data_IF_724498852429
#
_entry.id   IF_724498852429
#
_cell.length_a   1.000
_cell.length_b   1.000
_cell.length_c   1.000
_cell.angle_alpha   90.00
_cell.angle_beta   90.00
_cell.angle_gamma   90.00
#
_symmetry.space_group_name_H-M   'P 1'
#
loop_
_entity.id
_entity.type
_entity.pdbx_description
1 polymer ?
#
# COMPACT_ATOMS: atom_id res chain seq x y z
N UNK A 1 -1.13 -13.89 6.31
CA UNK A 1 -2.47 -13.76 5.55
C UNK A 1 -3.16 -12.27 6.97
N UNK A 2 -2.99 -11.14 6.81
CA UNK A 2 -3.37 -10.08 7.78
C UNK A 2 -4.47 -9.59 7.32
N UNK A 3 -5.02 -9.58 6.19
CA UNK A 3 -6.26 -8.42 6.01
C UNK A 3 -7.49 -9.22 5.75
N UNK A 4 -8.25 -8.06 6.32
CA UNK A 4 -9.92 -8.47 5.95
C UNK A 4 -10.31 -8.90 5.13
N UNK A 5 -10.80 -10.45 4.42
CA UNK A 5 -10.53 -10.75 3.33
C UNK A 5 -11.69 -10.14 2.55
N UNK A 6 -13.12 -9.79 2.91
CA UNK A 6 -14.28 -9.32 2.58
C UNK A 6 -13.59 -7.78 1.79
N UNK A 7 -12.92 -6.67 2.57
CA UNK A 7 -12.11 -5.39 2.22
C UNK A 7 -11.72 -6.01 1.25
N UNK A 8 -10.81 -6.56 0.95
CA UNK A 8 -9.98 -6.94 -0.09
C UNK A 8 -10.44 -7.16 -0.76
N UNK A 9 -11.29 -8.03 -1.24
CA UNK A 9 -12.33 -8.44 -1.84
C UNK A 9 -12.96 -7.41 -2.76
N UNK A 10 -13.53 -6.79 -1.80
CA UNK A 10 -14.11 -5.73 -2.47
C UNK A 10 -13.39 -4.63 -3.41
N UNK A 11 -12.77 -4.33 -2.81
CA UNK A 11 -11.40 -3.12 -4.12
C UNK A 11 -10.83 -3.72 -4.62
N UNK A 12 -10.19 -5.28 -4.53
CA UNK A 12 -9.87 -5.82 -6.11
C UNK A 12 -10.94 -5.95 -6.66
N UNK A 13 -12.52 -6.16 -6.58
CA UNK A 13 -13.54 -6.40 -7.53
C UNK A 13 -13.64 -5.22 -8.16
N UNK A 14 -13.52 -4.04 -7.37
CA UNK A 14 -14.06 -2.30 -7.55
C UNK A 14 -13.10 -2.07 -8.68
N UNK A 15 -11.71 -2.43 -8.55
CA UNK A 15 -10.49 -2.14 -9.28
C UNK A 15 -10.55 -2.81 -10.92
N UNK A 16 -10.99 -4.36 -10.85
CA UNK A 16 -10.91 -5.07 -12.10
C UNK A 16 -12.33 -4.55 -12.83
N UNK A 17 -13.52 -4.16 -11.93
CA UNK A 17 -14.67 -3.77 -12.67
C UNK A 17 -14.42 -1.80 -13.49
N UNK A 18 -13.86 -1.41 -12.29
CA UNK A 18 -13.87 -0.02 -13.26
C UNK A 18 -12.63 0.03 -14.40
N UNK A 19 -11.54 -1.02 -14.49
CA UNK A 19 -10.81 -1.18 -15.54
C UNK A 19 -11.65 -1.70 -16.69
N UNK A 20 -12.55 -2.22 -16.78
CA UNK A 20 -13.30 -3.18 -17.80
C UNK A 20 -14.36 -1.71 -17.98
N UNK A 21 -15.02 -1.32 -17.49
CA UNK A 21 -15.87 -0.04 -17.88
C UNK A 21 -15.16 1.31 -18.34
N UNK A 22 -13.87 1.43 -17.95
CA UNK A 22 -13.31 2.60 -19.13
C UNK A 22 -12.10 2.13 -19.99
N UNK A 23 -12.25 0.80 -20.20
CA UNK A 23 -11.38 -0.29 -21.09
C UNK A 23 -9.95 0.16 -21.21
N UNK A 24 -9.54 0.29 -20.17
CA UNK A 24 -7.99 -0.05 -19.50
C UNK A 24 -7.25 -0.74 -20.23
N UNK A 25 -6.21 -0.92 -21.00
CA UNK A 25 -5.13 -1.10 -21.24
C UNK A 25 -3.96 -1.56 -20.45
N UNK A 26 -4.04 -2.94 -19.73
CA UNK A 26 -2.81 -3.27 -18.83
C UNK A 26 -1.85 -2.97 -19.59
N UNK A 27 -0.88 -2.72 -18.85
CA UNK A 27 0.70 -2.43 -19.71
C UNK A 27 1.18 -3.88 -20.01
N UNK A 28 2.22 -3.95 -20.66
CA UNK A 28 3.03 -5.11 -21.06
C UNK A 28 3.89 -5.76 -20.35
N UNK A 29 3.51 -7.47 -20.17
CA UNK A 29 3.89 -8.09 -19.34
C UNK A 29 5.55 -7.79 -19.01
N UNK A 30 6.05 -7.85 -17.76
CA UNK A 30 7.81 -7.71 -17.60
C UNK A 30 7.84 -9.43 -17.16
N UNK A 31 8.71 -9.71 -17.98
CA UNK A 31 8.86 -11.34 -18.26
C UNK A 31 10.02 -11.55 -17.31
N UNK A 32 11.11 -10.19 -17.17
CA UNK A 32 12.49 -10.41 -16.77
C UNK A 32 12.15 -10.51 -14.48
N UNK A 33 13.40 -11.03 -13.89
CA UNK A 33 13.38 -10.82 -12.66
C UNK A 33 13.60 -8.98 -12.07
N UNK A 34 12.25 -8.49 -11.79
CA UNK A 34 12.16 -7.53 -11.08
C UNK A 34 13.13 -7.34 -10.02
N UNK A 35 13.43 -7.73 -9.16
CA UNK A 35 14.60 -7.38 -8.20
C UNK A 35 15.78 -7.18 -8.54
N UNK A 36 16.27 -7.65 -9.87
CA UNK A 36 17.31 -7.95 -10.17
C UNK A 36 17.43 -5.78 -11.38
N UNK A 37 16.30 -5.48 -11.48
CA UNK A 37 16.30 -4.16 -11.91
C UNK A 37 17.09 -3.28 -10.94
N UNK A 38 18.18 -2.17 -11.48
CA UNK A 38 18.28 -0.94 -10.58
C UNK A 38 17.30 -0.06 -10.65
N UNK A 39 17.04 0.81 -9.90
CA UNK A 39 16.10 2.04 -9.18
C UNK A 39 15.74 2.29 -10.66
N UNK A 40 16.71 3.07 -11.73
CA UNK A 40 16.78 3.74 -12.89
C UNK A 40 16.25 2.69 -14.38
N UNK A 41 16.78 1.79 -14.31
CA UNK A 41 15.63 0.97 -15.09
C UNK A 41 14.17 0.60 -14.83
N UNK A 42 13.54 0.11 -13.70
CA UNK A 42 12.35 0.28 -13.23
C UNK A 42 12.00 1.43 -13.58
N UNK A 43 12.45 2.55 -13.57
CA UNK A 43 11.83 4.07 -13.56
C UNK A 43 11.62 4.63 -15.26
N UNK A 44 12.39 3.53 -16.34
CA UNK A 44 12.61 4.11 -17.83
C UNK A 44 11.51 2.88 -17.91
N UNK A 45 11.21 1.75 -17.66
CA UNK A 45 10.16 0.81 -17.94
C UNK A 45 9.21 1.02 -17.28
N UNK A 46 8.93 1.89 -16.85
CA UNK A 46 7.39 2.69 -15.88
C UNK A 46 6.89 1.53 -14.99
N UNK A 47 8.20 1.19 -14.42
CA UNK A 47 7.88 -0.25 -13.45
C UNK A 47 7.78 0.37 -11.87
N UNK A 48 6.58 0.79 -11.28
CA UNK A 48 6.20 1.41 -10.10
C UNK A 48 6.13 0.33 -9.02
N UNK A 49 6.55 0.96 -7.98
CA UNK A 49 6.91 0.07 -6.65
C UNK A 49 5.63 0.48 -5.35
N UNK A 50 5.75 -0.61 -4.87
CA UNK A 50 4.20 -0.29 -3.99
C UNK A 50 4.66 0.19 -2.87
N UNK A 51 3.49 1.04 -2.11
CA UNK A 51 4.42 1.63 -0.92
C UNK A 51 5.01 0.76 0.22
N UNK A 52 6.37 1.58 0.56
CA UNK A 52 7.51 0.66 1.54
C UNK A 52 6.68 0.94 2.67
N UNK A 53 5.77 1.07 3.26
CA UNK A 53 5.22 1.54 4.45
C UNK A 53 4.08 1.63 4.82
N UNK A 54 3.73 1.28 6.10
CA UNK A 54 1.85 1.51 6.22
C UNK A 54 1.21 2.70 6.09
N UNK A 55 2.11 3.83 6.43
CA UNK A 55 1.87 5.27 6.38
C UNK A 55 1.31 5.48 4.91
N UNK A 56 2.82 4.85 3.98
CA UNK A 56 2.68 5.34 3.01
C UNK A 56 1.26 4.67 1.99
N UNK A 57 0.99 3.53 2.57
CA UNK A 57 -0.32 2.87 1.55
C UNK A 57 -1.32 4.07 2.41
N UNK A 58 -1.56 4.03 3.58
CA UNK A 58 -2.38 5.48 3.85
C UNK A 58 -2.56 6.10 3.33
N UNK A 59 -1.70 6.49 3.57
CA UNK A 59 -1.92 8.27 2.21
C UNK A 59 -1.80 7.98 0.93
N UNK A 60 -1.44 7.04 0.08
CA UNK A 60 -2.22 6.69 -1.06
C UNK A 60 -3.82 6.34 -0.79
N UNK A 61 -4.34 5.79 -0.15
CA UNK A 61 -5.54 5.09 0.08
C UNK A 61 -6.30 6.23 0.20
N UNK A 62 -5.65 7.16 1.02
CA UNK A 62 -6.77 7.84 1.59
C UNK A 62 -7.48 9.52 0.00
N UNK A 63 -6.38 9.12 -0.93
CA UNK A 63 -6.64 9.97 -2.54
C UNK A 63 -7.35 9.30 -3.18
N UNK A 64 -7.70 7.90 -3.28
CA UNK A 64 -8.05 7.24 -3.86
C UNK A 64 -9.76 7.28 -3.72
N UNK A 65 -10.55 8.14 -4.69
CA UNK A 65 -11.77 7.96 -5.36
C UNK A 65 -11.96 6.22 -5.05
N UNK A 66 -11.77 5.69 -5.99
CA UNK A 66 -12.12 3.96 -6.40
C UNK A 66 -12.03 2.88 -5.37
N UNK A 67 -11.51 3.46 -3.85
CA UNK A 67 -11.19 2.61 -2.65
C UNK A 67 -12.33 3.01 -1.47
N UNK A 68 -12.67 4.60 -1.73
CA UNK A 68 -13.68 5.06 -0.89
C UNK A 68 -15.23 4.36 -1.34
N UNK A 69 -15.19 4.17 -2.81
CA UNK A 69 -16.72 3.95 -3.62
C UNK A 69 -17.00 2.50 -3.02
N UNK A 70 -15.50 2.08 -3.15
CA UNK A 70 -15.81 0.49 -3.20
C UNK A 70 -16.03 0.12 -1.60
N UNK A 71 -15.57 1.03 -0.32
CA UNK A 71 -15.88 0.79 0.62
C UNK A 71 -17.15 1.40 1.56
N UNK A 72 -17.63 2.54 0.89
CA UNK A 72 -18.65 3.47 1.27
C UNK A 72 -17.65 4.23 2.42
N UNK A 73 -18.35 5.43 2.24
CA UNK A 73 -17.67 6.91 3.15
C UNK A 73 -17.60 6.18 4.46
N UNK A 74 -18.51 5.70 5.12
CA UNK A 74 -18.20 5.25 6.66
C UNK A 74 -17.30 3.92 6.76
N UNK A 75 -17.43 3.39 6.36
CA UNK A 75 -16.30 2.06 6.20
C UNK A 75 -14.93 2.97 6.16
N UNK A 76 -14.96 3.43 5.21
CA UNK A 76 -13.53 4.11 4.53
C UNK A 76 -12.94 4.82 5.58
N UNK A 77 -13.72 6.02 5.87
CA UNK A 77 -13.37 6.76 6.80
C UNK A 77 -13.10 6.30 8.30
N UNK A 78 -13.83 5.23 8.82
CA UNK A 78 -12.92 4.38 9.76
C UNK A 78 -11.90 3.59 9.85
N UNK A 79 -12.03 2.55 8.79
CA UNK A 79 -10.56 1.81 8.62
C UNK A 79 -9.29 2.65 8.37
N UNK A 80 -9.52 4.10 7.62
CA UNK A 80 -8.18 4.91 7.45
C UNK A 80 -7.93 5.13 8.90
N UNK A 81 -8.76 5.79 9.72
CA UNK A 81 -8.61 6.37 11.07
C UNK A 81 -7.87 5.63 12.01
N UNK A 82 -8.58 3.95 11.48
CA UNK A 82 -8.18 2.88 12.53
C UNK A 82 -6.16 2.84 12.43
N UNK A 83 -6.28 2.57 10.65
CA UNK A 83 -4.61 2.42 10.50
C UNK A 83 -3.66 3.47 10.54
N UNK A 84 -4.29 4.43 10.44
CA UNK A 84 -3.69 5.60 11.59
C UNK A 84 -3.24 5.53 12.96
N UNK A 85 -4.07 4.91 13.94
CA UNK A 85 -3.99 4.81 14.92
C UNK A 85 -2.82 3.97 14.97
N UNK A 86 -3.20 2.69 14.46
CA UNK A 86 -2.06 1.82 14.20
C UNK A 86 -0.84 1.96 13.93
N UNK A 87 -0.33 3.20 12.98
CA UNK A 87 0.53 3.49 12.14
C UNK A 87 1.52 3.96 13.62
N UNK A 88 0.82 5.16 14.20
CA UNK A 88 1.17 6.10 15.34
C UNK A 88 1.74 5.02 16.45
N UNK A 89 0.88 4.01 16.66
CA UNK A 89 1.50 3.54 17.86
C UNK A 89 2.16 1.89 17.71
N UNK A 90 2.89 2.19 16.52
CA UNK A 90 4.24 1.47 15.94
C UNK A 90 5.06 2.54 15.85
N UNK A 91 5.22 3.83 15.52
CA UNK A 91 6.31 4.66 15.40
C UNK A 91 6.21 4.81 16.33
N UNK A 92 5.76 4.98 17.47
CA UNK A 92 6.07 5.30 19.03
C UNK A 92 6.84 4.53 19.42
N UNK A 93 7.02 3.32 19.28
CA UNK A 93 8.21 2.22 19.88
C UNK A 93 9.08 2.12 19.70
N UNK A 94 10.35 1.82 20.92
CA UNK A 94 11.63 1.80 20.89
C UNK A 94 11.86 0.29 20.69
N UNK A 95 12.27 0.37 19.51
CA UNK A 95 12.31 -1.03 19.14
C UNK A 95 13.49 -1.65 19.74
N UNK A 96 13.69 -3.07 20.06
CA UNK A 96 14.70 -4.01 20.18
C UNK A 96 16.18 -3.26 19.45
N UNK A 97 15.99 -3.30 18.15
CA UNK A 97 17.07 -3.13 17.19
C UNK A 97 17.87 -1.65 17.53
N UNK A 98 16.91 -0.92 18.05
CA UNK A 98 17.19 0.34 18.62
C UNK A 98 18.41 0.09 19.69
N UNK A 99 17.80 -0.42 20.29
CA UNK A 99 18.06 -0.63 22.22
C UNK A 99 19.46 -1.09 22.11
N UNK A 100 19.75 -2.45 21.05
CA UNK A 100 21.00 -3.27 20.79
C UNK A 100 21.83 -2.05 19.73
N UNK A 101 21.68 -1.13 19.17
CA UNK A 101 22.51 -0.83 18.29
C UNK A 101 22.94 0.47 19.20
N UNK A 102 22.12 1.45 19.54
CA UNK A 102 22.57 2.67 19.80
C UNK A 102 22.62 2.77 21.88
N UNK A 103 21.85 2.06 22.68
CA UNK A 103 22.44 1.77 23.83
C UNK A 103 23.35 1.39 24.48
N UNK A 104 24.81 0.65 23.40
CA UNK A 104 26.13 0.01 23.92
C UNK A 104 26.97 1.45 23.81
N UNK A 105 26.03 2.23 22.87
CA UNK A 105 27.38 3.72 21.87
C UNK A 105 27.15 4.91 23.04
N UNK A 106 26.46 4.69 24.20
CA UNK A 106 25.92 5.63 25.29
C UNK A 106 27.00 5.27 26.80
#
# INVERSE_FOLDING_TARGET
>A
PACNPYLAFSVMLAAGLEGIEKGLEPPKPVEENVYELSEAERQERGIGVLPASLLEAILLAEKSQLVRQALGDHVFDAFIQNKKIEWNNYRAQVTEYELKKYLPIL
#
